data_IF_613941139808
#
_entry.id   IF_613941139808
#
_cell.length_a   1.000
_cell.length_b   1.000
_cell.length_c   1.000
_cell.angle_alpha   90.00
_cell.angle_beta   90.00
_cell.angle_gamma   90.00
#
_symmetry.space_group_name_H-M   'P 1'
#
loop_
_entity.id
_entity.type
_entity.pdbx_description
1 polymer ?
#
# COMPACT_ATOMS: atom_id res chain seq x y z
N UNK A 1 -3.99 12.42 9.87
CA UNK A 1 -4.60 12.04 8.54
C UNK A 1 -3.55 12.99 7.67
N UNK A 2 -2.67 12.33 6.53
CA UNK A 2 -1.69 12.58 5.74
C UNK A 2 -2.53 13.14 4.63
N UNK A 3 -1.98 14.62 4.63
CA UNK A 3 -2.18 15.29 3.40
C UNK A 3 -1.47 16.17 2.83
N UNK A 4 -0.32 15.18 2.50
CA UNK A 4 0.29 16.04 1.32
C UNK A 4 -0.53 16.61 0.13
N UNK A 5 -2.12 17.32 0.36
CA UNK A 5 -2.80 17.87 -0.59
C UNK A 5 -2.20 18.81 -1.58
N UNK A 6 -1.47 19.67 -0.94
CA UNK A 6 -1.49 21.41 -1.60
C UNK A 6 -0.26 20.24 -2.38
N UNK A 7 0.87 19.47 -1.89
CA UNK A 7 2.27 19.12 -2.74
C UNK A 7 1.79 18.38 -3.73
N UNK A 8 0.78 17.58 -3.57
CA UNK A 8 0.02 16.57 -4.69
C UNK A 8 -0.64 17.72 -5.24
N UNK A 9 -1.48 18.47 -5.25
CA UNK A 9 -2.20 19.67 -6.05
C UNK A 9 -1.15 20.34 -7.13
N UNK A 10 0.14 21.14 -6.43
CA UNK A 10 0.79 21.51 -7.10
C UNK A 10 1.21 20.39 -8.07
N UNK A 11 1.96 19.34 -8.17
CA UNK A 11 2.34 18.18 -8.55
C UNK A 11 1.32 18.15 -9.61
N UNK A 12 0.40 17.76 -9.69
CA UNK A 12 -1.00 17.35 -10.45
C UNK A 12 -1.30 18.79 -11.22
N UNK A 13 -1.37 19.86 -10.70
CA UNK A 13 -1.92 20.73 -11.31
C UNK A 13 -0.76 21.94 -12.43
N UNK A 14 0.63 22.31 -11.63
CA UNK A 14 1.64 22.74 -12.33
C UNK A 14 2.66 21.84 -12.88
N UNK A 15 3.01 20.53 -12.08
CA UNK A 15 4.13 20.02 -12.60
C UNK A 15 3.92 18.93 -13.77
N UNK A 16 3.17 18.31 -13.33
CA UNK A 16 2.76 17.43 -14.54
C UNK A 16 2.25 17.56 -15.85
N UNK A 17 1.71 19.16 -15.95
CA UNK A 17 1.74 19.50 -17.46
C UNK A 17 2.83 19.57 -17.94
N UNK A 18 3.70 20.56 -17.37
CA UNK A 18 4.86 20.86 -17.85
C UNK A 18 5.66 19.30 -18.38
N UNK A 19 5.72 18.56 -17.26
CA UNK A 19 6.46 17.77 -17.69
C UNK A 19 5.87 16.46 -18.74
N UNK A 20 5.21 16.38 -19.07
CA UNK A 20 4.11 15.69 -19.94
C UNK A 20 4.57 16.44 -21.09
N UNK A 21 4.53 17.89 -21.48
CA UNK A 21 5.03 18.09 -22.85
C UNK A 21 6.85 17.72 -22.82
N UNK A 22 7.65 18.08 -21.94
CA UNK A 22 8.84 17.76 -22.44
C UNK A 22 9.31 16.28 -22.35
N UNK A 23 8.61 15.56 -22.11
CA UNK A 23 8.77 13.80 -22.53
C UNK A 23 8.34 13.84 -23.61
N UNK A 24 7.17 14.40 -24.11
CA UNK A 24 6.82 14.05 -25.44
C UNK A 24 7.47 14.70 -26.32
N UNK A 25 8.21 16.14 -26.09
CA UNK A 25 9.32 16.46 -27.09
C UNK A 25 10.43 15.72 -27.26
N UNK A 26 10.62 14.71 -26.50
CA UNK A 26 11.99 13.75 -26.71
C UNK A 26 11.12 12.39 -26.81
N UNK A 27 9.96 12.53 -27.06
CA UNK A 27 9.32 11.11 -27.57
C UNK A 27 9.17 9.92 -26.75
N UNK A 28 9.13 10.77 -25.42
CA UNK A 28 8.55 9.54 -24.61
C UNK A 28 7.17 10.04 -24.29
N UNK A 29 6.31 8.87 -23.63
CA UNK A 29 4.94 9.21 -23.16
C UNK A 29 4.79 8.97 -21.74
N UNK A 30 4.04 9.83 -20.79
CA UNK A 30 4.46 10.20 -19.65
C UNK A 30 3.13 9.42 -18.79
N UNK A 31 3.28 7.92 -18.40
CA UNK A 31 2.13 7.52 -16.99
C UNK A 31 2.11 8.03 -15.88
N UNK A 32 1.36 8.45 -15.35
CA UNK A 32 1.14 8.88 -14.02
C UNK A 32 0.40 7.82 -13.42
N UNK A 33 0.98 7.39 -12.05
CA UNK A 33 -0.28 6.97 -11.27
C UNK A 33 -0.19 6.74 -9.85
N UNK A 34 -1.06 7.09 -9.31
CA UNK A 34 -1.19 7.72 -7.75
C UNK A 34 -1.91 6.19 -7.27
N UNK A 35 -0.82 5.71 -6.64
CA UNK A 35 -1.05 4.63 -5.86
C UNK A 35 -1.63 4.60 -4.54
N UNK A 36 -1.73 5.63 -3.60
CA UNK A 36 -2.67 6.38 -2.82
C UNK A 36 -4.22 6.80 -3.31
N UNK A 37 -4.32 7.14 -4.07
CA UNK A 37 -5.28 7.20 -5.43
C UNK A 37 -6.93 6.50 -4.82
N UNK A 38 -6.83 5.50 -5.15
CA UNK A 38 -7.58 4.52 -5.14
C UNK A 38 -8.71 4.53 -4.18
N UNK A 39 -8.29 4.69 -2.64
CA UNK A 39 -8.55 4.47 -1.27
C UNK A 39 -8.83 5.58 -0.89
N UNK A 40 -9.60 6.57 -0.97
CA UNK A 40 -10.36 7.70 -0.55
C UNK A 40 -11.70 6.32 0.42
N UNK A 41 -11.46 6.08 1.30
CA UNK A 41 -11.65 5.89 2.26
C UNK A 41 -11.84 4.78 3.32
N UNK A 42 -11.55 3.93 2.95
CA UNK A 42 -12.02 2.33 4.12
C UNK A 42 -10.88 1.17 4.65
N UNK A 43 -9.42 1.43 4.25
CA UNK A 43 -8.35 0.99 4.60
C UNK A 43 -7.43 1.05 4.12
N UNK A 44 -6.41 0.86 4.94
CA UNK A 44 -4.53 1.17 4.53
C UNK A 44 -4.74 -0.08 3.50
N UNK A 45 -4.32 0.38 1.89
CA UNK A 45 -3.72 -0.82 1.22
C UNK A 45 -2.36 -1.16 1.84
N UNK A 46 -2.45 -2.61 2.03
CA UNK A 46 -0.57 -3.12 2.51
C UNK A 46 0.39 -2.54 1.64
N UNK A 47 1.02 -1.66 1.97
CA UNK A 47 2.43 -1.87 1.15
C UNK A 47 2.72 -2.71 0.36
N UNK A 48 2.61 -3.94 0.45
CA UNK A 48 2.69 -5.02 -0.40
C UNK A 48 2.22 -4.63 -1.94
N UNK A 49 0.97 -4.17 -1.63
CA UNK A 49 0.51 -4.02 -2.93
C UNK A 49 0.76 -2.47 -3.96
N UNK A 50 1.30 -1.67 -3.66
CA UNK A 50 2.16 -0.92 -3.94
C UNK A 50 3.26 -1.63 -4.59
N UNK A 51 4.27 -2.19 -3.50
CA UNK A 51 5.22 -2.57 -3.82
C UNK A 51 5.35 -3.95 -5.51
N UNK A 52 4.11 -4.50 -5.11
CA UNK A 52 3.61 -5.24 -6.41
C UNK A 52 3.82 -4.59 -7.86
N UNK A 53 2.71 -3.81 -7.59
CA UNK A 53 2.83 -2.66 -8.42
C UNK A 53 3.94 -1.67 -9.39
N UNK A 54 4.23 -1.28 -8.23
CA UNK A 54 5.74 -0.89 -8.93
C UNK A 54 6.79 -2.05 -9.12
N UNK A 55 7.12 -2.80 -8.58
CA UNK A 55 7.45 -4.03 -9.59
C UNK A 55 7.34 -4.33 -10.94
N UNK A 56 5.94 -4.77 -11.08
CA UNK A 56 4.96 -4.94 -12.41
C UNK A 56 5.66 -3.91 -13.45
N UNK A 57 5.76 -2.70 -12.84
CA UNK A 57 5.67 -0.90 -13.83
C UNK A 57 7.14 -1.75 -14.27
N UNK A 58 8.27 -1.53 -13.64
CA UNK A 58 9.99 -1.66 -14.06
C UNK A 58 10.22 -2.48 -14.64
N UNK A 59 9.24 -3.92 -14.52
CA UNK A 59 9.66 -4.47 -16.26
C UNK A 59 9.19 -4.10 -17.05
N UNK A 60 8.04 -3.11 -17.37
CA UNK A 60 8.26 -2.40 -18.97
C UNK A 60 8.48 -0.77 -19.13
N UNK A 61 8.22 -0.53 -17.92
CA UNK A 61 8.91 1.01 -18.37
C UNK A 61 9.77 1.37 -17.59
N UNK A 62 10.58 2.58 -17.43
CA UNK A 62 11.00 3.46 -16.95
C UNK A 62 10.35 3.98 -15.31
N UNK A 63 10.48 3.79 -14.41
CA UNK A 63 9.79 4.02 -13.61
C UNK A 63 10.80 5.28 -12.30
N UNK A 64 9.72 5.73 -12.20
CA UNK A 64 10.12 7.06 -11.06
C UNK A 64 9.63 7.40 -10.10
N UNK A 65 9.71 6.76 -8.78
CA UNK A 65 8.83 7.17 -7.30
C UNK A 65 9.15 7.65 -6.64
N UNK A 66 7.78 9.06 -7.07
CA UNK A 66 7.67 9.98 -6.30
C UNK A 66 7.24 9.58 -4.52
N UNK A 67 7.70 10.13 -3.73
CA UNK A 67 7.24 9.76 -2.47
C UNK A 67 7.10 11.17 -1.18
N UNK A 68 5.67 11.61 -1.08
CA UNK A 68 5.35 12.52 -0.47
C UNK A 68 5.47 12.13 1.22
N UNK A 69 6.70 12.59 1.63
CA UNK A 69 6.74 12.42 3.77
C UNK A 69 5.99 13.53 4.16
N UNK A 70 5.14 13.38 4.97
CA UNK A 70 4.47 14.15 6.26
C UNK A 70 5.64 14.12 7.73
N UNK A 71 4.91 15.12 8.44
CA UNK A 71 5.80 14.90 10.28
C UNK A 71 5.20 13.16 10.82
N UNK A 72 4.73 12.17 9.69
CA UNK A 72 3.80 11.09 10.64
C UNK A 72 4.15 10.05 10.07
N UNK A 73 4.37 8.64 10.06
CA UNK A 73 4.54 7.88 9.36
C UNK A 73 3.06 6.98 9.12
N UNK A 74 2.17 7.26 9.00
CA UNK A 74 0.62 6.63 9.11
C UNK A 74 0.50 6.43 10.09
N UNK A 75 -0.38 5.91 10.42
CA UNK A 75 -1.18 4.90 11.40
C UNK A 75 -0.44 3.69 11.69
N UNK A 76 0.40 3.47 12.84
CA UNK A 76 1.16 1.86 13.05
C UNK A 76 0.35 0.95 12.89
N UNK A 77 0.53 -0.37 11.76
CA UNK A 77 0.04 -1.14 11.81
C UNK A 77 1.18 -2.33 11.88
N UNK A 78 0.09 -3.26 12.54
CA UNK A 78 0.89 -4.23 12.90
C UNK A 78 1.66 -5.58 11.27
N UNK A 79 2.52 -5.75 11.80
CA UNK A 79 3.32 -6.89 11.11
C UNK A 79 2.35 -7.86 9.97
N UNK A 80 2.31 -8.41 9.13
CA UNK A 80 1.31 -9.49 8.49
C UNK A 80 2.47 -11.01 9.06
N UNK A 81 3.50 -10.39 9.33
CA UNK A 81 4.13 -11.80 9.40
C UNK A 81 5.66 -11.67 10.41
N UNK A 82 5.78 -12.41 11.08
CA UNK A 82 6.88 -11.88 11.96
C UNK A 82 7.87 -13.36 11.77
N UNK A 83 9.27 -13.05 11.61
CA UNK A 83 9.76 -14.53 11.84
C UNK A 83 9.76 -15.30 13.32
N UNK A 84 9.48 -16.48 13.30
CA UNK A 84 9.78 -17.13 14.58
C UNK A 84 10.83 -16.56 15.92
N UNK A 85 11.74 -16.62 15.40
CA UNK A 85 13.11 -15.52 16.34
C UNK A 85 12.32 -14.65 16.80
N UNK A 86 12.36 -13.82 16.02
CA UNK A 86 11.60 -12.47 16.46
C UNK A 86 10.56 -12.18 17.19
N UNK A 87 9.64 -13.24 16.80
CA UNK A 87 8.50 -12.85 17.54
C UNK A 87 8.32 -13.80 18.76
N UNK A 88 9.24 -15.29 19.12
CA UNK A 88 9.65 -15.34 20.37
C UNK A 88 10.26 -14.65 21.28
N UNK A 89 11.56 -13.88 20.31
CA UNK A 89 11.78 -13.00 21.38
C UNK A 89 10.85 -11.71 21.90
N UNK A 90 10.16 -11.08 21.27
CA UNK A 90 9.29 -10.02 21.56
C UNK A 90 8.27 -10.35 22.73
N UNK A 91 8.12 -11.53 22.50
CA UNK A 91 7.09 -12.48 23.56
C UNK A 91 7.58 -12.89 24.37
N UNK A 92 8.74 -12.72 24.71
CA UNK A 92 9.39 -13.32 25.62
C UNK A 92 9.59 -11.92 26.79
N UNK A 93 9.99 -10.56 26.21
CA UNK A 93 10.63 -9.76 26.91
C UNK A 93 9.57 -8.81 27.57
N UNK A 94 8.13 -9.17 26.85
CA UNK A 94 7.00 -8.78 27.45
C UNK A 94 5.60 -9.36 27.48
N UNK A 95 4.84 -9.27 28.68
CA UNK A 95 3.23 -10.24 28.78
C UNK A 95 2.33 -9.54 27.49
N UNK A 96 3.04 -9.54 25.99
CA UNK A 96 2.51 -8.69 25.13
C UNK A 96 1.17 -9.64 24.84
N UNK A 97 0.01 -8.79 24.26
CA UNK A 97 -0.66 -9.59 23.38
C UNK A 97 -0.33 -10.26 22.12
N UNK A 98 0.80 -10.59 22.30
CA UNK A 98 0.82 -11.13 20.19
C UNK A 98 0.74 -12.50 20.36
N UNK A 99 1.09 -12.90 21.22
CA UNK A 99 -0.11 -14.97 21.05
C UNK A 99 -1.48 -14.82 21.40
N UNK A 100 -1.75 -13.42 21.38
CA UNK A 100 -3.42 -13.50 21.11
C UNK A 100 -4.14 -12.99 20.03
N UNK A 101 -2.88 -12.17 19.55
CA UNK A 101 -3.52 -11.51 17.73
C UNK A 101 -2.40 -12.80 16.93
N UNK A 102 -1.64 -13.33 17.03
CA UNK A 102 -0.80 -13.69 16.07
C UNK A 102 -1.29 -15.50 16.21
N UNK A 103 -0.89 -16.13 14.80
CA UNK A 103 -0.72 -17.84 15.07
C UNK A 103 0.77 -18.27 14.34
N UNK A 104 1.38 -19.23 14.82
CA UNK A 104 2.97 -19.35 14.42
C UNK A 104 2.11 -20.41 12.68
N UNK A 105 2.53 -20.49 12.40
CA UNK A 105 3.05 -21.08 10.77
C UNK A 105 4.55 -21.49 10.57
N UNK A 106 4.20 -23.10 10.77
CA UNK A 106 4.98 -24.17 10.86
C UNK A 106 5.62 -24.23 9.33
N UNK A 107 4.31 -24.23 8.32
CA UNK A 107 4.72 -24.57 7.04
C UNK A 107 5.53 -23.68 6.21
N UNK A 108 5.90 -22.38 7.00
CA UNK A 108 6.34 -21.00 6.30
C UNK A 108 7.99 -21.19 6.11
N UNK A 109 8.58 -21.30 5.16
CA UNK A 109 10.10 -21.43 5.45
C UNK A 109 10.49 -19.98 4.92
N UNK A 110 11.59 -19.31 6.27
CA UNK A 110 11.53 -20.21 7.22
C UNK A 110 10.12 -19.95 8.02
N UNK A 111 9.78 -20.14 9.43
CA UNK A 111 8.85 -20.47 9.76
C UNK A 111 8.08 -19.07 10.67
N UNK A 112 7.28 -18.98 10.67
CA UNK A 112 6.68 -17.64 10.94
C UNK A 112 5.37 -17.59 11.79
N UNK A 113 5.00 -16.20 12.55
CA UNK A 113 3.35 -16.02 13.40
C UNK A 113 2.95 -15.15 11.89
N UNK A 114 1.95 -15.38 11.79
CA UNK A 114 1.09 -15.18 10.81
C UNK A 114 -0.16 -14.19 11.66
N UNK A 115 -0.49 -13.33 11.38
CA UNK A 115 -1.36 -12.00 12.36
C UNK A 115 -2.64 -12.55 11.64
N UNK A 116 -3.51 -12.74 12.48
CA UNK A 116 -5.21 -12.76 12.74
C UNK A 116 -5.97 -11.91 12.29
N UNK A 117 -7.06 -12.43 11.16
CA UNK A 117 -8.23 -11.22 10.93
C UNK A 117 -8.66 -10.61 12.45
N UNK A 118 -9.23 -9.21 12.49
CA UNK A 118 -9.83 -8.52 13.50
C UNK A 118 -10.83 -9.28 13.80
N UNK A 119 -11.27 -10.24 12.89
CA UNK A 119 -12.89 -10.73 12.87
C UNK A 119 -12.84 -11.83 13.61
N UNK A 120 -10.83 -12.97 13.64
CA UNK A 120 -11.21 -13.89 14.67
C UNK A 120 -11.45 -13.34 16.27
N UNK A 121 -11.19 -12.39 17.01
CA UNK A 121 -11.37 -11.60 18.08
C UNK A 121 -12.58 -11.02 18.48
N UNK A 122 -12.94 -10.26 17.33
CA UNK A 122 -14.17 -9.32 17.57
C UNK A 122 -15.29 -9.91 16.91
N UNK A 123 -16.22 -10.80 17.34
CA UNK A 123 -17.70 -11.39 16.09
C UNK A 123 -18.38 -10.45 15.53
N UNK A 124 -18.15 -9.22 15.96
CA UNK A 124 -18.77 -7.94 15.89
C UNK A 124 -18.28 -7.19 14.29
N UNK A 125 -17.01 -7.45 14.24
CA UNK A 125 -16.10 -7.09 13.05
C UNK A 125 -16.46 -7.34 11.63
N UNK A 126 -17.24 -6.88 11.12
CA UNK A 126 -17.90 -6.81 9.46
C UNK A 126 -16.56 -6.21 8.66
N UNK A 127 -15.70 -7.54 8.04
CA UNK A 127 -15.18 -6.86 6.85
C UNK A 127 -16.15 -6.42 5.60
N UNK A 128 -15.80 -5.61 5.22
CA UNK A 128 -16.82 -5.20 4.23
C UNK A 128 -15.86 -5.45 3.42
N UNK A 129 -15.28 -6.47 2.58
CA UNK A 129 -14.77 -6.85 1.49
C UNK A 129 -15.56 -6.21 0.27
N UNK A 130 -14.99 -5.00 -0.15
CA UNK A 130 -15.73 -4.46 -1.50
C UNK A 130 -15.31 -5.16 -2.35
N UNK A 131 -16.27 -5.90 -3.54
CA UNK A 131 -16.33 -6.71 -4.58
C UNK A 131 -16.07 -5.86 -5.14
N UNK A 132 -14.63 -5.68 -6.27
CA UNK A 132 -13.86 -5.09 -7.34
C UNK A 132 -15.56 -4.88 -8.71
N UNK A 133 -15.54 -3.58 -8.36
CA UNK A 133 -16.04 -3.06 -9.55
C UNK A 133 -15.40 -2.93 -10.97
N UNK A 134 -15.92 -3.43 -11.93
CA UNK A 134 -15.08 -3.46 -13.23
C UNK A 134 -14.48 -2.30 -13.83
N UNK A 135 -13.81 -1.87 -14.14
CA UNK A 135 -13.16 -0.72 -14.66
C UNK A 135 -13.91 -0.52 -15.75
N UNK A 136 -14.86 0.66 -15.67
CA UNK A 136 -15.96 1.62 -16.39
C UNK A 136 -15.14 2.62 -17.10
N UNK A 137 -14.90 2.51 -18.18
CA UNK A 137 -14.71 3.96 -19.22
C UNK A 137 -13.50 3.96 -20.03
N UNK A 138 -13.39 2.59 -21.36
CA UNK A 138 -12.57 3.74 -22.15
C UNK A 138 -13.55 4.58 -23.02
N UNK A 139 -13.40 5.85 -22.60
CA UNK A 139 -13.54 6.96 -23.96
C UNK A 139 -12.94 6.56 -25.37
N UNK A 140 -13.07 6.02 -26.28
CA UNK A 140 -12.26 6.66 -27.20
C UNK A 140 -12.59 7.85 -28.03
N UNK A 141 -11.98 8.98 -28.42
CA UNK A 141 -12.85 10.14 -29.52
C UNK A 141 -12.37 9.72 -30.76
N UNK A 142 -13.45 9.82 -31.36
CA UNK A 142 -13.59 9.81 -32.95
C UNK A 142 -13.15 10.93 -33.20
#
# INVERSE_FOLDING_TARGET
VPDCKVEKGVLHNEVYPQLRRRCRDKGFELHIVDLHWSLQEKTPEPAELCLHELRRQAERCYVVPVVLLNGTLGAAMLPKTIESVDFETAASASNSPLLKWYRRDSHAQPPCYRLLPAAYHIPAFKVTVSRGVAPSGVVSRS
#
